data_IF_915526560523
#
_entry.id   IF_915526560523
#
_cell.length_a   1.000
_cell.length_b   1.000
_cell.length_c   1.000
_cell.angle_alpha   90.00
_cell.angle_beta   90.00
_cell.angle_gamma   90.00
#
_symmetry.space_group_name_H-M   'P 1'
#
loop_
_entity.id
_entity.type
_entity.pdbx_description
1 polymer ?
#
# COMPACT_ATOMS: atom_id res chain seq x y z
N UNK A 1 22.50 16.59 22.43
CA UNK A 1 22.53 16.19 20.90
C UNK A 1 21.35 16.84 20.23
N UNK A 2 21.94 18.03 19.33
CA UNK A 2 21.09 19.07 18.84
C UNK A 2 20.50 18.48 17.04
N UNK A 3 19.82 17.93 16.79
CA UNK A 3 19.63 17.42 15.24
C UNK A 3 19.63 18.70 14.16
N UNK A 4 19.57 20.07 14.80
CA UNK A 4 19.02 21.05 13.67
C UNK A 4 19.48 22.51 14.62
N UNK A 5 20.06 23.05 14.11
CA UNK A 5 20.41 24.40 14.70
C UNK A 5 20.49 25.35 13.75
N UNK A 6 19.87 26.10 14.23
CA UNK A 6 19.73 27.71 13.15
C UNK A 6 20.95 28.70 13.66
N UNK A 7 21.60 29.12 13.11
CA UNK A 7 22.29 30.01 13.98
C UNK A 7 22.09 31.33 12.94
N UNK A 8 21.61 32.65 13.94
CA UNK A 8 21.43 33.66 13.62
C UNK A 8 22.91 34.77 13.49
N UNK A 9 23.52 35.41 12.66
CA UNK A 9 24.98 36.02 12.71
C UNK A 9 24.67 37.59 13.06
N UNK A 10 25.69 38.03 14.32
CA UNK A 10 25.60 39.30 14.69
C UNK A 10 25.36 40.38 13.96
N UNK A 11 25.33 40.18 12.45
CA UNK A 11 25.71 41.39 11.66
C UNK A 11 23.96 41.32 10.95
N UNK A 12 23.17 40.38 11.57
CA UNK A 12 22.07 40.20 11.04
C UNK A 12 21.09 41.07 10.82
N UNK A 13 20.61 41.97 12.02
CA UNK A 13 19.79 42.81 12.48
C UNK A 13 20.51 44.23 11.66
N UNK A 14 21.61 44.08 11.79
CA UNK A 14 22.48 45.79 10.41
C UNK A 14 21.69 45.72 9.17
N UNK A 15 22.21 43.92 8.78
CA UNK A 15 21.69 43.72 7.07
C UNK A 15 20.42 44.23 7.08
N UNK A 16 19.83 43.66 7.64
CA UNK A 16 17.88 43.35 7.54
C UNK A 16 17.04 44.83 7.92
N UNK A 17 18.18 45.87 9.01
CA UNK A 17 17.73 47.34 8.81
C UNK A 17 18.12 48.07 7.39
N UNK A 18 19.32 47.65 7.16
CA UNK A 18 19.63 48.45 5.51
C UNK A 18 18.93 48.06 4.37
N UNK A 19 17.99 46.83 4.89
CA UNK A 19 16.84 46.14 3.60
C UNK A 19 17.98 45.63 2.67
N UNK A 20 19.02 44.86 2.92
CA UNK A 20 20.36 44.13 2.45
C UNK A 20 19.44 42.00 2.48
N UNK A 21 19.96 41.64 2.24
CA UNK A 21 19.76 40.02 2.41
C UNK A 21 20.12 39.83 3.88
N UNK A 22 19.51 39.70 4.52
CA UNK A 22 20.76 38.94 5.51
C UNK A 22 20.31 37.47 5.75
N UNK A 23 21.50 36.92 6.01
CA UNK A 23 21.94 35.59 6.21
C UNK A 23 21.79 34.89 7.46
N UNK A 24 21.04 33.50 7.35
CA UNK A 24 20.52 33.02 8.29
C UNK A 24 21.05 31.63 7.92
N UNK A 25 22.24 30.47 8.88
CA UNK A 25 22.63 29.59 8.87
C UNK A 25 21.51 28.34 9.41
N UNK A 26 21.66 27.58 8.64
CA UNK A 26 21.28 26.06 8.94
C UNK A 26 21.90 25.07 8.95
N UNK A 27 22.34 24.61 10.28
CA UNK A 27 23.73 23.58 10.31
C UNK A 27 22.45 22.28 10.66
N UNK A 28 22.88 21.67 9.70
CA UNK A 28 22.08 20.00 9.56
C UNK A 28 23.60 19.08 9.96
N UNK A 29 23.07 17.48 10.21
CA UNK A 29 23.88 16.57 10.01
C UNK A 29 23.45 15.91 8.93
N UNK A 30 23.64 16.34 7.68
CA UNK A 30 23.65 15.23 6.63
C UNK A 30 23.53 13.64 6.28
N UNK A 31 23.85 13.46 7.62
CA UNK A 31 24.08 11.53 7.63
C UNK A 31 22.85 11.30 8.11
N UNK A 32 21.94 11.78 8.65
CA UNK A 32 20.97 11.38 9.38
C UNK A 32 19.63 11.81 8.67
N UNK A 33 19.01 10.15 8.27
CA UNK A 33 17.78 10.47 7.22
C UNK A 33 16.16 10.97 8.07
N UNK A 34 16.57 11.18 9.61
CA UNK A 34 15.42 11.81 10.48
C UNK A 34 15.06 13.54 10.49
N UNK A 35 16.64 13.92 10.02
CA UNK A 35 16.55 15.39 10.03
C UNK A 35 16.00 15.51 8.93
N UNK A 36 16.13 15.39 7.89
CA UNK A 36 16.05 16.00 6.13
C UNK A 36 14.37 16.49 6.32
N UNK A 37 13.82 16.12 6.80
CA UNK A 37 12.33 16.32 6.83
C UNK A 37 11.85 17.56 7.82
N UNK A 38 12.69 17.81 8.77
CA UNK A 38 12.93 18.91 9.84
C UNK A 38 13.57 20.04 8.90
N UNK A 39 14.65 19.60 8.07
CA UNK A 39 15.29 20.87 7.72
C UNK A 39 14.45 21.55 6.56
N UNK A 40 14.04 20.44 5.66
CA UNK A 40 13.23 20.87 4.60
C UNK A 40 11.45 21.78 5.42
N UNK A 41 10.85 21.54 6.07
CA UNK A 41 10.01 22.20 6.78
C UNK A 41 10.75 23.61 7.57
N UNK A 42 12.04 23.75 8.31
CA UNK A 42 12.38 25.06 8.38
C UNK A 42 13.00 25.48 7.24
N UNK A 43 13.06 24.87 6.53
CA UNK A 43 13.84 25.79 5.22
C UNK A 43 12.83 27.05 4.21
N UNK A 44 11.36 25.78 4.09
CA UNK A 44 10.36 26.12 3.89
C UNK A 44 9.52 27.73 4.81
N UNK A 45 9.38 27.16 6.00
CA UNK A 45 9.11 28.69 6.76
C UNK A 45 10.02 29.39 6.31
N UNK A 46 10.91 29.20 6.37
CA UNK A 46 12.08 30.70 6.42
C UNK A 46 11.94 31.53 4.42
N UNK A 47 11.65 31.13 3.75
CA UNK A 47 11.37 30.90 2.78
C UNK A 47 9.77 32.06 2.44
N UNK A 48 9.09 31.18 3.03
CA UNK A 48 7.72 32.01 3.39
C UNK A 48 7.47 33.32 3.92
N UNK A 49 8.28 33.00 5.28
CA UNK A 49 8.60 34.68 5.81
C UNK A 49 9.52 35.28 5.05
N UNK A 50 10.62 35.37 4.49
CA UNK A 50 11.24 36.08 3.50
C UNK A 50 10.81 36.72 2.02
N UNK A 51 9.64 35.89 1.55
CA UNK A 51 8.68 36.31 0.65
C UNK A 51 7.66 37.42 1.39
N UNK A 52 6.97 37.22 2.29
CA UNK A 52 6.20 38.09 3.02
C UNK A 52 6.90 39.28 3.43
N UNK A 53 8.15 39.28 4.17
CA UNK A 53 8.76 40.57 4.04
C UNK A 53 9.10 41.48 2.69
N UNK A 54 9.45 40.60 1.95
CA UNK A 54 10.17 41.43 0.70
C UNK A 54 8.26 41.76 0.03
N UNK A 55 7.40 41.35 0.08
CA UNK A 55 6.13 41.63 0.09
C UNK A 55 6.14 43.19 -0.15
N UNK A 56 6.11 43.32 1.28
CA UNK A 56 5.96 43.97 2.82
C UNK A 56 7.07 45.19 1.93
N UNK A 57 8.13 45.02 1.64
CA UNK A 57 9.09 46.10 1.46
C UNK A 57 8.52 46.64 0.07
N UNK A 58 8.30 45.69 -0.77
CA UNK A 58 7.86 46.35 -2.16
C UNK A 58 6.07 47.32 -2.14
N UNK A 59 5.47 47.07 -1.37
CA UNK A 59 4.25 47.57 -1.33
C UNK A 59 4.87 49.00 -0.77
N UNK A 60 5.59 49.29 0.64
CA UNK A 60 6.26 50.80 1.11
C UNK A 60 7.07 51.49 0.23
N UNK A 61 7.17 50.51 -0.70
CA UNK A 61 7.70 51.45 -2.23
C UNK A 61 7.11 52.45 -2.92
N UNK A 62 5.73 51.57 -3.05
CA UNK A 62 4.75 51.68 -4.39
C UNK A 62 5.11 50.54 -5.09
N UNK A 63 5.39 49.69 -5.03
CA UNK A 63 5.47 48.26 -6.13
C UNK A 63 4.43 47.31 -5.63
N UNK A 64 4.25 46.87 -6.80
CA UNK A 64 3.38 45.74 -6.64
C UNK A 64 3.57 44.62 -6.37
N UNK A 65 3.66 43.87 -5.51
CA UNK A 65 4.20 42.55 -4.92
C UNK A 65 4.42 41.41 -5.86
N UNK A 66 3.36 41.31 -7.03
CA UNK A 66 3.30 40.36 -8.28
C UNK A 66 4.40 40.58 -9.03
N UNK A 67 5.14 41.58 -9.42
CA UNK A 67 6.08 42.36 -10.07
C UNK A 67 7.60 40.89 -9.51
N UNK A 68 7.25 40.76 -8.19
CA UNK A 68 8.32 38.94 -7.92
C UNK A 68 7.84 38.23 -8.13
N UNK A 69 6.46 37.92 -8.83
CA UNK A 69 5.98 36.50 -9.52
C UNK A 69 6.36 36.72 -11.09
N UNK A 70 7.40 36.50 -11.68
CA UNK A 70 7.60 36.82 -12.94
C UNK A 70 6.57 35.63 -13.99
N UNK A 71 6.66 34.53 -13.25
CA UNK A 71 6.14 33.06 -13.33
C UNK A 71 5.14 32.66 -12.57
N UNK A 72 3.74 32.71 -12.94
CA UNK A 72 2.83 31.80 -11.62
C UNK A 72 2.68 30.18 -12.50
N UNK A 73 3.13 29.47 -11.48
CA UNK A 73 3.36 27.94 -11.78
C UNK A 73 1.78 27.34 -11.48
N UNK A 74 0.73 27.00 -12.69
CA UNK A 74 -0.77 26.73 -12.10
C UNK A 74 -0.05 24.76 -12.29
N UNK A 75 -0.47 24.21 -10.99
CA UNK A 75 0.34 22.97 -10.96
C UNK A 75 -1.32 22.42 -11.40
N UNK A 76 -1.31 21.92 -13.03
CA UNK A 76 -2.22 21.57 -13.67
C UNK A 76 -2.40 20.45 -13.23
N UNK A 77 -2.23 19.34 -12.03
CA UNK A 77 -2.41 18.13 -12.01
C UNK A 77 -3.52 17.40 -13.20
N UNK A 78 -2.40 16.60 -14.27
CA UNK A 78 -2.62 16.17 -15.29
C UNK A 78 -2.44 15.01 -15.15
N UNK A 79 -1.59 14.41 -13.90
CA UNK A 79 -1.97 12.86 -13.28
C UNK A 79 -3.52 12.61 -13.15
N UNK A 80 -4.08 12.77 -13.98
CA UNK A 80 -5.40 12.76 -13.95
C UNK A 80 -5.64 11.49 -13.74
N UNK A 81 -7.27 10.67 -13.43
CA UNK A 81 -8.11 9.95 -12.82
C UNK A 81 -7.64 8.48 -14.01
N UNK A 82 -6.68 9.36 -15.01
CA UNK A 82 -5.93 7.61 -15.73
C UNK A 82 -5.18 7.32 -14.67
N UNK A 83 -4.26 8.09 -14.50
CA UNK A 83 -3.06 7.45 -12.80
C UNK A 83 -3.03 6.70 -12.18
N UNK A 84 -4.35 6.97 -11.85
CA UNK A 84 -5.45 6.87 -10.59
C UNK A 84 -6.06 5.18 -10.43
N UNK A 85 -6.76 5.06 -11.85
CA UNK A 85 -7.25 4.21 -12.27
C UNK A 85 -5.90 2.93 -12.31
N UNK A 86 -5.03 3.02 -12.89
CA UNK A 86 -4.09 2.41 -13.80
C UNK A 86 -2.96 1.90 -11.85
N UNK A 87 -3.22 3.03 -10.76
CA UNK A 87 -2.86 2.16 -9.76
C UNK A 87 -3.89 1.07 -9.37
N UNK A 88 -5.13 1.63 -9.21
CA UNK A 88 -6.07 0.70 -8.38
C UNK A 88 -5.82 -0.74 -9.53
N UNK A 89 -5.67 -0.75 -10.96
CA UNK A 89 -5.59 -1.98 -11.95
C UNK A 89 -4.25 -2.53 -11.25
N UNK A 90 -3.16 -1.78 -11.14
CA UNK A 90 -1.98 -2.81 -10.40
C UNK A 90 -2.30 -3.27 -8.83
N UNK A 91 -3.17 -2.76 -7.96
CA UNK A 91 -3.72 -3.40 -6.76
C UNK A 91 -4.72 -5.10 -7.08
N UNK A 92 -4.85 -5.43 -8.38
CA UNK A 92 -6.10 -6.23 -8.88
C UNK A 92 -5.37 -7.81 -8.86
N UNK A 93 -3.60 -7.62 -8.75
CA UNK A 93 -3.29 -9.18 -8.76
C UNK A 93 -3.10 -8.85 -7.19
N UNK A 94 -3.15 -8.07 -6.01
CA UNK A 94 -3.04 -8.32 -4.92
C UNK A 94 -4.15 -8.65 -4.07
N UNK A 95 -5.11 -8.15 -4.75
CA UNK A 95 -6.92 -8.76 -3.97
C UNK A 95 -7.08 -9.77 -4.76
N UNK A 96 -6.42 -10.70 -5.79
CA UNK A 96 -6.79 -11.74 -6.24
C UNK A 96 -5.96 -12.85 -5.15
N UNK A 97 -4.86 -12.71 -4.96
CA UNK A 97 -4.31 -13.15 -3.68
C UNK A 97 -4.48 -13.10 -2.49
N UNK A 98 -4.68 -12.02 -1.87
CA UNK A 98 -6.12 -12.03 -0.59
C UNK A 98 -7.01 -12.87 -0.68
N UNK A 99 -7.63 -12.62 -1.76
CA UNK A 99 -9.27 -13.62 -1.50
C UNK A 99 -9.16 -15.02 -1.81
N UNK A 100 -7.76 -15.33 -2.43
CA UNK A 100 -7.67 -17.16 -2.67
C UNK A 100 -7.15 -17.37 -1.05
N UNK A 101 -6.16 -16.22 0.06
CA UNK A 101 -5.97 -16.37 0.72
C UNK A 101 -7.21 -16.91 2.20
N UNK A 102 -8.20 -15.33 2.09
CA UNK A 102 -8.60 -15.45 3.15
C UNK A 102 -10.28 -16.72 2.50
N UNK A 103 -10.40 -17.14 1.44
CA UNK A 103 -11.32 -18.06 1.41
C UNK A 103 -10.63 -19.49 1.42
N UNK A 104 -9.80 -19.48 1.48
CA UNK A 104 -8.72 -21.17 1.94
C UNK A 104 -9.20 -21.34 3.14
N UNK A 105 -8.53 -20.53 3.75
CA UNK A 105 -7.90 -20.26 5.25
C UNK A 105 -8.73 -21.10 6.37
N UNK A 106 -10.57 -20.44 6.21
CA UNK A 106 -10.95 -21.21 7.11
C UNK A 106 -11.33 -22.80 7.02
N UNK A 107 -11.45 -23.26 5.71
CA UNK A 107 -11.42 -25.18 5.80
C UNK A 107 -9.93 -25.63 6.25
N UNK A 108 -8.80 -24.55 5.14
CA UNK A 108 -7.89 -25.26 5.77
C UNK A 108 -7.33 -25.41 7.79
N UNK A 109 -7.89 -24.35 8.25
CA UNK A 109 -7.59 -24.51 9.51
C UNK A 109 -8.84 -25.12 10.44
N UNK A 110 -9.80 -25.63 9.65
CA UNK A 110 -11.38 -26.12 10.48
C UNK A 110 -10.57 -28.11 10.07
N UNK A 111 -10.00 -28.44 8.98
CA UNK A 111 -9.74 -29.69 8.78
C UNK A 111 -8.57 -29.75 9.55
N UNK A 112 -7.93 -29.10 9.82
CA UNK A 112 -5.82 -29.25 10.79
C UNK A 112 -6.41 -29.03 12.37
N UNK A 113 -6.26 -27.70 12.66
CA UNK A 113 -6.27 -27.36 14.07
C UNK A 113 -7.84 -27.70 14.72
N UNK A 114 -9.48 -27.17 13.97
CA UNK A 114 -10.28 -27.84 13.97
C UNK A 114 -10.35 -29.42 14.51
N UNK A 115 -10.24 -29.93 13.29
CA UNK A 115 -10.53 -31.83 13.95
C UNK A 115 -9.90 -32.13 15.03
N UNK A 116 -8.53 -31.33 15.49
CA UNK A 116 -8.11 -31.50 16.81
C UNK A 116 -8.25 -31.58 17.50
N UNK A 117 -8.85 -30.14 17.74
CA UNK A 117 -9.60 -29.69 19.10
C UNK A 117 -11.07 -30.45 19.19
N UNK A 118 -11.70 -30.65 18.04
CA UNK A 118 -12.92 -31.67 18.77
C UNK A 118 -12.84 -33.17 18.55
N UNK A 119 -11.37 -33.31 18.59
CA UNK A 119 -10.75 -35.23 18.96
C UNK A 119 -11.87 -35.95 17.44
N UNK A 120 -12.12 -35.07 16.37
CA UNK A 120 -12.50 -36.17 15.27
C UNK A 120 -11.64 -37.09 14.09
N UNK A 121 -10.40 -36.32 15.21
CA UNK A 121 -8.92 -36.73 14.25
C UNK A 121 -8.63 -38.61 14.40
N UNK A 122 -9.42 -39.17 15.61
CA UNK A 122 -8.77 -40.21 16.31
C UNK A 122 -9.85 -41.17 15.67
N UNK A 123 -11.15 -41.30 15.34
CA UNK A 123 -12.33 -42.12 14.39
C UNK A 123 -11.36 -42.11 13.21
N UNK A 124 -10.90 -41.12 12.65
CA UNK A 124 -10.48 -41.04 10.65
C UNK A 124 -9.28 -42.12 10.82
N UNK A 125 -8.66 -41.58 12.10
CA UNK A 125 -7.07 -42.73 11.73
C UNK A 125 -7.23 -43.98 11.91
N UNK A 126 -8.61 -44.61 12.62
CA UNK A 126 -9.23 -45.81 12.88
C UNK A 126 -9.10 -46.90 11.78
N UNK A 127 -9.96 -45.62 10.48
CA UNK A 127 -9.81 -46.66 9.04
C UNK A 127 -8.75 -46.55 8.49
N UNK A 128 -8.85 -47.89 7.51
CA UNK A 128 -8.12 -48.71 6.66
C UNK A 128 -7.90 -47.95 5.95
N UNK A 129 -7.91 -46.77 5.81
CA UNK A 129 -7.42 -45.59 4.67
C UNK A 129 -5.98 -45.17 5.06
N UNK A 130 -5.45 -44.86 3.69
CA UNK A 130 -3.46 -44.45 3.60
C UNK A 130 -3.77 -43.16 4.60
N UNK A 131 -2.54 -42.78 5.15
CA UNK A 131 -2.51 -41.13 5.84
C UNK A 131 -2.65 -40.28 4.50
N UNK A 132 -1.91 -40.59 3.69
CA UNK A 132 -1.87 -39.83 2.23
C UNK A 132 -2.58 -39.39 1.98
N UNK A 133 -3.84 -40.40 1.53
CA UNK A 133 -5.13 -39.82 1.30
C UNK A 133 -5.85 -38.84 2.03
N UNK A 134 -6.46 -39.06 3.21
CA UNK A 134 -6.64 -38.27 4.33
C UNK A 134 -6.29 -36.45 4.10
N UNK A 135 -4.70 -36.59 4.11
CA UNK A 135 -4.21 -35.15 3.99
C UNK A 135 -4.27 -34.64 2.30
N UNK A 136 -4.23 -35.36 1.28
CA UNK A 136 -4.46 -34.93 -0.05
C UNK A 136 -5.99 -34.78 -0.20
N UNK A 137 -6.61 -35.25 0.17
CA UNK A 137 -8.24 -34.69 0.40
C UNK A 137 -8.82 -33.46 0.57
N UNK A 138 -7.70 -33.26 2.10
CA UNK A 138 -8.13 -32.10 2.66
C UNK A 138 -7.55 -31.16 2.59
N UNK A 139 -6.21 -31.36 1.59
CA UNK A 139 -5.59 -30.14 0.90
C UNK A 139 -6.56 -29.67 -0.39
N UNK A 140 -6.26 -30.47 -1.17
CA UNK A 140 -7.84 -30.77 -2.14
C UNK A 140 -8.88 -29.81 -2.27
N UNK A 141 -9.42 -29.99 -1.10
CA UNK A 141 -11.04 -29.62 -0.51
C UNK A 141 -10.48 -27.63 -0.29
N UNK A 142 -9.49 -27.63 0.71
CA UNK A 142 -8.96 -26.34 0.87
C UNK A 142 -8.76 -25.86 -0.47
N UNK A 143 -7.92 -26.33 -0.84
CA UNK A 143 -7.47 -25.72 -2.40
C UNK A 143 -8.48 -25.41 -3.67
N UNK A 144 -9.82 -26.20 -3.72
CA UNK A 144 -10.90 -25.66 -4.26
C UNK A 144 -11.56 -24.42 -3.81
N UNK A 145 -11.63 -24.70 -2.64
CA UNK A 145 -11.93 -23.53 -2.01
C UNK A 145 -11.52 -22.06 -2.47
N UNK A 146 -10.05 -21.74 -1.78
CA UNK A 146 -9.12 -21.17 -2.15
C UNK A 146 -9.27 -20.33 -3.44
N UNK A 147 -9.31 -21.51 -4.49
CA UNK A 147 -9.36 -21.13 -6.10
C UNK A 147 -10.51 -20.78 -6.64
N UNK A 148 -11.29 -21.27 -5.62
CA UNK A 148 -13.49 -20.54 -6.23
C UNK A 148 -13.37 -19.28 -5.60
N UNK A 149 -12.78 -19.00 -4.76
CA UNK A 149 -12.87 -17.40 -4.05
C UNK A 149 -11.98 -16.80 -5.05
N UNK A 150 -10.77 -17.22 -5.02
CA UNK A 150 -10.03 -16.17 -6.29
C UNK A 150 -10.75 -15.77 -7.40
N UNK A 151 -10.90 -16.47 -8.12
CA UNK A 151 -11.76 -16.94 -9.31
C UNK A 151 -13.00 -16.06 -9.34
N UNK A 152 -13.97 -16.06 -8.14
CA UNK A 152 -14.80 -15.36 -8.16
C UNK A 152 -14.74 -14.26 -7.88
N UNK A 153 -13.73 -13.52 -6.92
CA UNK A 153 -12.88 -12.29 -6.80
C UNK A 153 -12.89 -11.63 -8.36
N UNK A 154 -12.04 -12.50 -9.27
CA UNK A 154 -11.56 -12.04 -10.24
C UNK A 154 -12.62 -11.57 -11.16
N UNK A 155 -13.79 -12.35 -11.34
CA UNK A 155 -14.79 -12.45 -11.64
C UNK A 155 -15.37 -10.71 -11.57
N UNK A 156 -15.78 -10.75 -10.00
CA UNK A 156 -16.44 -9.30 -9.54
C UNK A 156 -15.35 -8.24 -9.78
N UNK A 157 -14.23 -8.07 -10.08
CA UNK A 157 -13.19 -7.67 -10.30
C UNK A 157 -13.55 -6.62 -11.96
N UNK A 158 -13.71 -7.66 -12.40
CA UNK A 158 -13.48 -7.77 -14.17
C UNK A 158 -15.10 -6.98 -14.26
N UNK A 159 -16.49 -7.49 -13.58
CA UNK A 159 -17.73 -7.19 -13.69
C UNK A 159 -17.44 -6.00 -13.16
N UNK A 160 -17.06 -5.14 -12.09
CA UNK A 160 -16.86 -3.91 -11.86
C UNK A 160 -16.25 -2.86 -12.18
N UNK A 161 -14.84 -3.62 -13.26
CA UNK A 161 -14.24 -2.58 -14.17
C UNK A 161 -14.99 -2.49 -15.13
N UNK A 162 -15.95 -3.23 -15.98
CA UNK A 162 -16.89 -3.49 -17.21
C UNK A 162 -18.16 -2.27 -16.87
N UNK A 163 -18.58 -2.13 -15.59
CA UNK A 163 -19.78 -1.25 -14.99
C UNK A 163 -19.26 0.03 -15.07
N UNK A 164 -17.76 0.40 -14.50
CA UNK A 164 -17.18 1.54 -14.24
C UNK A 164 -17.28 2.05 -15.12
N UNK A 165 -17.73 3.75 -15.41
CA UNK A 165 -17.37 4.97 -16.18
C UNK A 165 -16.19 5.74 -16.70
N UNK A 166 -15.77 4.37 -16.82
CA UNK A 166 -14.06 4.50 -17.58
C UNK A 166 -13.70 5.41 -19.09
N UNK A 167 -14.45 5.34 -19.52
CA UNK A 167 -14.36 6.41 -20.54
C UNK A 167 -14.85 7.58 -20.22
N UNK A 168 -15.30 7.78 -19.25
CA UNK A 168 -15.43 9.45 -18.92
C UNK A 168 -14.14 9.78 -18.31
N UNK A 169 -12.80 8.82 -17.97
CA UNK A 169 -11.58 9.39 -17.42
C UNK A 169 -10.33 8.78 -18.63
N UNK A 170 -10.80 8.38 -20.02
CA UNK A 170 -10.31 8.01 -21.30
C UNK A 170 -9.44 6.42 -21.13
N UNK A 171 -9.92 6.12 -20.30
CA UNK A 171 -9.45 4.89 -20.22
C UNK A 171 -10.84 4.03 -20.80
N UNK A 172 -10.00 3.18 -22.22
CA UNK A 172 -10.82 2.07 -22.92
C UNK A 172 -10.27 0.74 -21.84
N UNK A 173 -11.03 -0.23 -21.26
CA UNK A 173 -10.69 -1.45 -20.51
C UNK A 173 -11.29 -2.81 -21.46
N UNK A 174 -10.62 -3.23 -22.23
CA UNK A 174 -10.76 -4.76 -23.09
C UNK A 174 -10.46 -5.66 -22.29
N UNK A 175 -11.19 -6.35 -21.78
CA UNK A 175 -9.99 -7.80 -21.42
C UNK A 175 -11.15 -9.16 -22.03
N UNK A 176 -10.32 -9.34 -22.83
CA UNK A 176 -10.70 -10.78 -23.52
C UNK A 176 -10.59 -11.92 -22.15
N UNK A 177 -11.96 -12.98 -23.02
CA UNK A 177 -12.11 -14.08 -22.12
C UNK A 177 -10.49 -14.73 -21.52
N UNK A 178 -10.02 -14.99 -23.14
CA UNK A 178 -8.16 -15.63 -23.31
C UNK A 178 -7.28 -14.91 -21.78
N UNK A 179 -7.85 -13.81 -21.63
CA UNK A 179 -6.87 -12.86 -20.67
C UNK A 179 -6.98 -13.58 -19.69
N UNK A 180 -8.28 -13.81 -19.11
CA UNK A 180 -9.19 -14.23 -17.71
C UNK A 180 -8.66 -15.25 -17.56
N UNK A 181 -8.82 -16.44 -18.69
CA UNK A 181 -8.41 -17.49 -18.81
C UNK A 181 -6.70 -17.71 -17.95
N UNK A 182 -5.69 -16.48 -18.71
CA UNK A 182 -4.63 -17.12 -18.93
C UNK A 182 -4.32 -16.35 -17.22
N UNK A 183 -4.89 -15.25 -17.10
CA UNK A 183 -4.65 -14.95 -15.65
C UNK A 183 -4.88 -16.04 -14.34
N UNK A 184 -6.34 -16.33 -14.06
CA UNK A 184 -6.60 -17.56 -13.45
C UNK A 184 -5.42 -18.62 -13.74
N UNK A 185 -5.21 -19.14 -14.55
CA UNK A 185 -3.88 -20.02 -14.82
C UNK A 185 -2.79 -19.94 -13.78
N UNK A 186 -2.25 -18.51 -14.30
CA UNK A 186 -1.20 -17.58 -13.56
C UNK A 186 -1.01 -18.16 -12.14
N UNK A 187 -2.65 -17.41 -11.42
CA UNK A 187 -2.80 -17.65 -10.15
C UNK A 187 -3.23 -18.80 -9.57
N UNK A 188 -3.43 -20.01 -10.10
CA UNK A 188 -4.28 -21.31 -9.59
C UNK A 188 -2.75 -21.88 -8.84
N UNK A 189 -1.50 -21.75 -8.92
CA UNK A 189 -0.14 -22.66 -8.24
C UNK A 189 0.20 -21.60 -7.14
N UNK A 190 -0.47 -20.22 -7.14
CA UNK A 190 -0.36 -19.37 -6.08
C UNK A 190 -1.30 -19.77 -4.72
N UNK A 191 -2.43 -20.81 -5.52
CA UNK A 191 -3.74 -20.45 -4.47
C UNK A 191 -2.99 -22.21 -3.55
N UNK A 192 -2.77 -23.05 -4.38
CA UNK A 192 -2.26 -24.24 -4.15
C UNK A 192 -1.17 -24.09 -3.09
N UNK A 193 -0.19 -23.36 -3.37
CA UNK A 193 0.79 -22.66 -2.42
C UNK A 193 0.48 -22.19 -1.11
N UNK A 194 -0.45 -21.10 -0.96
CA UNK A 194 -0.95 -20.53 0.08
C UNK A 194 -1.35 -21.76 0.78
N UNK A 195 -2.61 -22.73 0.08
CA UNK A 195 -3.26 -23.60 1.45
C UNK A 195 -2.67 -24.33 1.66
N UNK A 196 -1.68 -25.08 1.21
CA UNK A 196 -0.15 -25.76 2.01
C UNK A 196 0.60 -25.03 3.17
N UNK A 197 0.66 -23.97 2.98
CA UNK A 197 1.18 -23.40 4.06
C UNK A 197 0.21 -23.26 4.91
N UNK A 198 -1.14 -22.49 4.91
CA UNK A 198 -2.43 -22.55 5.74
C UNK A 198 -2.58 -23.73 6.49
N UNK A 199 -1.99 -25.23 6.08
CA UNK A 199 -2.28 -25.96 6.60
C UNK A 199 -1.16 -26.70 7.28
N UNK A 200 -0.36 -26.53 6.73
CA UNK A 200 1.33 -26.48 7.97
C UNK A 200 1.21 -25.69 9.08
N UNK A 201 0.76 -24.45 9.09
CA UNK A 201 0.74 -23.80 10.25
C UNK A 201 -0.55 -24.17 11.24
N UNK A 202 -1.92 -24.70 10.65
CA UNK A 202 -2.70 -25.61 10.95
C UNK A 202 -2.28 -26.98 11.60
N UNK A 203 -1.58 -27.26 11.31
CA UNK A 203 -0.73 -28.85 12.04
C UNK A 203 -0.30 -28.66 13.14
N UNK A 204 0.16 -27.39 12.91
CA UNK A 204 1.28 -27.04 14.03
C UNK A 204 0.27 -26.47 15.58
N UNK A 205 -0.67 -25.90 15.07
CA UNK A 205 -1.42 -24.77 15.85
C UNK A 205 -2.54 -25.87 17.35
N UNK A 206 -2.22 -25.91 18.48
CA UNK A 206 -3.04 -26.63 19.44
C UNK A 206 -4.60 -26.52 19.62
N UNK A 207 -5.05 -25.37 19.10
CA UNK A 207 -6.35 -25.45 18.67
C UNK A 207 -7.01 -24.66 17.07
N UNK A 208 -8.44 -24.45 17.63
CA UNK A 208 -8.77 -23.49 15.63
C UNK A 208 -8.43 -21.64 16.11
N UNK A 209 -8.62 -21.41 17.56
CA UNK A 209 -8.04 -19.58 17.46
C UNK A 209 -6.10 -19.86 17.48
N UNK A 210 -5.61 -20.43 17.90
CA UNK A 210 -4.48 -20.64 17.39
C UNK A 210 -4.27 -20.63 16.56
N UNK A 211 -4.64 -21.58 15.32
CA UNK A 211 -4.28 -21.48 13.95
C UNK A 211 -4.64 -20.03 13.59
N UNK A 212 -6.04 -19.56 13.24
CA UNK A 212 -6.32 -18.45 13.21
C UNK A 212 -5.49 -17.17 13.18
N UNK A 213 -5.09 -17.42 14.86
CA UNK A 213 -3.75 -16.40 15.19
C UNK A 213 -2.28 -16.85 14.16
N UNK A 214 -2.14 -17.74 13.86
CA UNK A 214 -0.41 -17.99 13.52
C UNK A 214 -0.54 -17.57 11.98
N UNK A 215 -1.80 -17.64 11.06
CA UNK A 215 -1.74 -17.79 9.82
C UNK A 215 -3.01 -16.09 9.37
N UNK A 216 -2.82 -15.46 10.59
CA UNK A 216 -3.67 -14.04 10.21
C UNK A 216 -2.58 -12.97 10.55
#
# INVERSE_FOLDING_TARGET
DKELVLVIPDNYSERFADIRPAIVEIVNDGSRTDTTATYHRLEQLIRLYSNEIAALRLISRGVSPEVMRVIDTEDIDVASEQQLAVAALNFLPFYIILAAFVSGMGIAVDSTAGERERKTLEPLLINPIQRYDIIFGKWFASSLFSSTGMIMTLVLCVVALLYAPLGEIGLTFHITLKQILLLTFATAPIALLITSMQMLLGIFAKSYKDAQSYIG
#
